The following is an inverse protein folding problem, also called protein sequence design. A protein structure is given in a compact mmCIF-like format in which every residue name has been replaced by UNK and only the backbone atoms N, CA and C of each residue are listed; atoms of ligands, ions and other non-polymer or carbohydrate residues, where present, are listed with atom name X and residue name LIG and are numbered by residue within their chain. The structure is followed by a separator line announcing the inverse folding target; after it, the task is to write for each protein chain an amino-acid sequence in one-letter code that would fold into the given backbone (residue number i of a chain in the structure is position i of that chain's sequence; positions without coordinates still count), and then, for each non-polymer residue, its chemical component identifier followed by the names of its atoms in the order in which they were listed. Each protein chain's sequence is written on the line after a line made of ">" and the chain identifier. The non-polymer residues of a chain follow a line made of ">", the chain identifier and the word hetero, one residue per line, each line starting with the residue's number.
data_IF_708562172168
#
_entry.id   IF_708562172168
#
_cell.length_a   1.000
_cell.length_b   1.000
_cell.length_c   1.000
_cell.angle_alpha   90.00
_cell.angle_beta   90.00
_cell.angle_gamma   90.00
#
_symmetry.space_group_name_H-M   'P 1'
#
loop_
_entity.id
_entity.type
_entity.pdbx_description
1 polymer ?
#
# COMPACT_ATOMS: atom_id res chain seq x y z
N UNK A 1 21.70 -2.51 12.21
CA UNK A 1 20.57 -3.17 12.71
C UNK A 1 19.49 -2.77 12.32
N UNK A 2 18.46 -2.83 11.31
CA UNK A 2 17.17 -2.06 10.88
C UNK A 2 16.28 -2.23 12.49
N UNK A 3 15.56 -1.56 12.48
CA UNK A 3 14.49 -1.65 13.73
C UNK A 3 13.34 -2.42 12.78
N UNK A 4 12.48 -2.99 14.15
CA UNK A 4 11.68 -4.26 13.64
C UNK A 4 10.55 -3.10 12.71
N UNK A 5 10.46 -2.21 13.27
CA UNK A 5 9.37 -1.25 12.75
C UNK A 5 9.75 -0.40 11.52
N UNK A 6 10.66 -0.27 11.12
CA UNK A 6 11.17 -0.35 9.62
C UNK A 6 11.04 -1.23 8.97
N UNK A 7 11.45 -2.49 8.97
CA UNK A 7 10.77 -4.02 8.44
C UNK A 7 9.11 -4.27 8.12
N UNK A 8 8.80 -3.05 9.39
CA UNK A 8 7.05 -3.83 9.26
C UNK A 8 6.25 -2.86 8.63
N UNK A 9 7.01 -1.79 8.56
CA UNK A 9 6.77 -0.55 7.25
C UNK A 9 6.83 -1.01 5.69
N UNK A 10 8.38 -2.07 5.72
CA UNK A 10 8.37 -2.11 4.50
C UNK A 10 7.78 -3.34 3.71
N UNK A 11 7.47 -4.33 5.01
CA UNK A 11 6.48 -5.30 4.51
C UNK A 11 4.69 -5.22 4.22
N UNK A 12 4.60 -4.10 5.55
CA UNK A 12 2.96 -3.15 4.82
C UNK A 12 3.17 -2.97 3.49
N UNK A 13 4.05 -1.78 3.02
CA UNK A 13 3.87 -1.25 1.74
C UNK A 13 3.78 -2.12 0.78
N UNK A 14 5.03 -3.70 0.98
CA UNK A 14 5.14 -4.29 0.01
C UNK A 14 3.40 -5.04 0.13
N UNK A 15 2.42 -5.26 0.43
CA UNK A 15 1.57 -5.88 0.77
C UNK A 15 0.40 -5.19 -0.34
N UNK A 16 0.48 -3.96 0.35
CA UNK A 16 -0.28 -3.29 -0.57
C UNK A 16 -0.04 -2.93 -1.94
N UNK A 17 1.28 -2.65 -2.54
CA UNK A 17 1.59 -3.21 -3.86
C UNK A 17 1.67 -4.54 -4.63
N UNK A 18 1.23 -5.77 -3.77
CA UNK A 18 1.02 -6.75 -4.15
C UNK A 18 -0.78 -7.04 -4.07
N UNK A 19 -1.24 -6.35 -3.83
CA UNK A 19 -2.79 -6.07 -3.59
C UNK A 19 -3.26 -5.23 -4.91
N UNK A 20 -2.59 -3.92 -5.29
CA UNK A 20 -2.62 -3.51 -6.71
C UNK A 20 -2.27 -4.15 -7.51
N UNK A 21 -1.58 -4.79 -7.63
CA UNK A 21 -1.06 -5.47 -9.03
C UNK A 21 -1.78 -6.56 -9.24
N UNK A 22 -2.22 -7.09 -7.88
CA UNK A 22 -3.23 -8.21 -8.26
C UNK A 22 -4.91 -7.90 -8.75
N UNK A 23 -5.41 -6.49 -8.12
CA UNK A 23 -6.44 -5.53 -8.47
C UNK A 23 -5.92 -5.82 -10.15
N UNK A 24 -5.69 -5.08 -10.25
CA UNK A 24 -5.24 -4.69 -12.39
C UNK A 24 -5.08 -6.36 -12.60
N UNK A 25 -4.20 -7.19 -12.65
CA UNK A 25 -4.25 -8.45 -13.09
C UNK A 25 -5.73 -9.05 -13.04
N UNK A 26 -6.27 -9.12 -12.18
CA UNK A 26 -7.62 -9.56 -11.96
C UNK A 26 -8.70 -8.78 -13.30
N UNK A 27 -8.58 -7.42 -13.31
CA UNK A 27 -9.46 -7.09 -14.51
C UNK A 27 -9.06 -7.04 -16.13
N UNK A 28 -7.15 -7.39 -15.82
CA UNK A 28 -7.17 -7.60 -17.45
C UNK A 28 -7.69 -8.94 -17.66
N UNK A 29 -7.13 -9.89 -16.44
CA UNK A 29 -8.10 -10.79 -16.88
C UNK A 29 -9.68 -10.98 -16.96
N UNK A 30 -10.02 -10.86 -16.73
CA UNK A 30 -12.15 -9.85 -16.75
C UNK A 30 -12.27 -9.80 -17.97
N UNK A 31 -11.31 -8.27 -18.08
CA UNK A 31 -11.17 -8.01 -19.95
C UNK A 31 -10.81 -8.84 -20.58
N UNK A 32 -10.05 -9.45 -20.33
CA UNK A 32 -9.34 -10.48 -21.91
C UNK A 32 -10.48 -11.32 -22.48
N UNK A 33 -10.60 -12.08 -20.76
CA UNK A 33 -11.78 -13.48 -20.60
C UNK A 33 -13.36 -12.64 -21.59
N UNK A 34 -13.57 -11.68 -21.13
CA UNK A 34 -14.79 -11.14 -21.81
C UNK A 34 -14.93 -11.07 -23.26
N UNK A 35 -13.51 -10.45 -23.98
CA UNK A 35 -12.90 -10.17 -25.37
C UNK A 35 -12.74 -11.76 -25.80
N UNK A 36 -12.64 -12.66 -25.50
CA UNK A 36 -12.26 -14.37 -25.98
C UNK A 36 -13.68 -14.49 -26.00
N UNK A 37 -14.34 -14.44 -24.94
CA UNK A 37 -15.30 -15.21 -24.93
C UNK A 37 -16.63 -13.86 -25.73
N UNK A 38 -16.23 -12.85 -26.24
CA UNK A 38 -17.62 -11.76 -27.61
C UNK A 38 -16.96 -12.80 -28.83
N UNK A 39 -15.25 -13.13 -28.88
CA UNK A 39 -14.59 -13.02 -30.14
C UNK A 39 -15.09 -14.59 -30.64
N UNK A 40 -15.84 -15.46 -29.33
CA UNK A 40 -15.98 -16.96 -29.19
C UNK A 40 -17.45 -17.18 -30.27
N UNK A 41 -18.38 -16.26 -29.91
CA UNK A 41 -19.43 -15.56 -30.04
C UNK A 41 -19.49 -15.61 -32.37
N UNK A 42 -18.98 -15.33 -32.41
CA UNK A 42 -18.78 -15.26 -33.59
C UNK A 42 -17.66 -16.12 -34.62
N UNK A 43 -16.83 -17.04 -33.98
CA UNK A 43 -16.22 -17.95 -34.42
C UNK A 43 -16.37 -19.35 -33.21
N UNK A 44 -17.04 -20.29 -34.18
CA UNK A 44 -17.29 -21.74 -33.95
C UNK A 44 -15.36 -22.57 -33.59
N UNK A 45 -14.36 -21.99 -34.16
CA UNK A 45 -12.81 -22.69 -34.14
C UNK A 45 -12.05 -22.21 -32.86
N UNK A 46 -12.62 -21.67 -32.24
CA UNK A 46 -12.13 -20.91 -31.28
C UNK A 46 -12.75 -21.26 -29.80
N UNK A 47 -13.89 -21.89 -30.00
CA UNK A 47 -14.91 -21.82 -28.91
C UNK A 47 -14.05 -22.54 -28.06
N UNK A 48 -13.99 -24.00 -28.43
CA UNK A 48 -13.19 -25.16 -26.96
C UNK A 48 -12.24 -24.45 -26.69
N UNK A 49 -11.15 -23.60 -27.15
CA UNK A 49 -9.85 -22.87 -26.50
C UNK A 49 -9.85 -21.61 -25.29
N UNK A 50 -11.41 -21.46 -25.88
CA UNK A 50 -11.70 -20.13 -24.80
C UNK A 50 -12.65 -20.30 -23.75
N UNK A 51 -13.33 -21.84 -23.91
CA UNK A 51 -13.52 -22.49 -22.70
C UNK A 51 -12.54 -23.02 -21.64
N UNK A 52 -11.66 -23.82 -22.28
CA UNK A 52 -10.47 -24.12 -21.45
C UNK A 52 -9.85 -23.05 -20.41
N UNK A 53 -9.38 -21.96 -21.42
CA UNK A 53 -8.77 -20.64 -20.71
C UNK A 53 -9.62 -20.16 -19.84
N UNK A 54 -10.84 -19.65 -19.68
CA UNK A 54 -11.91 -19.54 -18.90
C UNK A 54 -11.80 -20.19 -17.72
N UNK A 55 -11.91 -21.45 -17.61
CA UNK A 55 -11.94 -22.61 -16.48
C UNK A 55 -10.98 -22.44 -15.99
N UNK A 56 -9.78 -22.86 -16.99
CA UNK A 56 -8.29 -22.20 -15.93
C UNK A 56 -8.11 -20.95 -15.52
N UNK A 57 -8.20 -19.92 -15.94
CA UNK A 57 -8.24 -18.85 -15.13
C UNK A 57 -9.52 -18.67 -14.11
N UNK A 58 -10.48 -19.11 -14.51
CA UNK A 58 -11.54 -19.30 -12.90
C UNK A 58 -11.21 -19.92 -11.73
N UNK A 59 -10.68 -21.09 -12.39
CA UNK A 59 -9.64 -22.38 -11.14
C UNK A 59 -8.63 -21.74 -10.39
N UNK A 60 -7.26 -21.22 -11.25
CA UNK A 60 -6.21 -20.30 -10.76
C UNK A 60 -7.19 -19.14 -9.89
N UNK A 61 -7.90 -18.46 -10.30
CA UNK A 61 -8.57 -17.18 -9.41
C UNK A 61 -8.99 -17.47 -7.90
N UNK A 62 -9.89 -18.73 -7.94
CA UNK A 62 -9.84 -19.39 -6.68
C UNK A 62 -9.30 -20.14 -5.63
N UNK A 63 -8.28 -20.75 -6.37
CA UNK A 63 -6.65 -21.09 -5.89
C UNK A 63 -5.91 -20.25 -5.00
N UNK A 64 -5.64 -19.04 -5.54
CA UNK A 64 -5.33 -18.04 -5.24
C UNK A 64 -5.74 -16.75 -4.46
N UNK A 65 -7.61 -16.99 -4.54
CA UNK A 65 -8.07 -16.64 -3.34
C UNK A 65 -7.77 -16.80 -1.67
N UNK A 66 -7.29 -15.63 -1.00
CA UNK A 66 -6.79 -16.09 0.08
C UNK A 66 -8.15 -16.32 1.10
N UNK A 67 -8.83 -16.92 0.91
CA UNK A 67 -10.13 -17.71 1.85
C UNK A 67 -9.85 -18.39 3.38
N UNK A 68 -8.31 -18.72 3.41
CA UNK A 68 -8.32 -19.25 4.21
C UNK A 68 -7.53 -18.35 5.47
N UNK A 69 -7.06 -17.07 5.09
CA UNK A 69 -6.16 -15.83 5.95
C UNK A 69 -7.49 -14.94 6.52
N UNK A 70 -8.82 -15.12 6.32
CA UNK A 70 -9.89 -14.11 6.59
C UNK A 70 -9.66 -14.69 8.70
N UNK A 71 -9.12 -14.07 9.40
CA UNK A 71 -8.74 -14.20 10.51
C UNK A 71 -9.90 -14.50 11.19
N UNK A 72 -9.43 -16.07 11.72
CA UNK A 72 -10.68 -16.78 12.78
C UNK A 72 -9.98 -16.38 14.04
N UNK A 73 -11.15 -16.25 14.85
CA UNK A 73 -10.61 -15.96 16.32
C UNK A 73 -9.55 -17.28 16.53
N UNK A 74 -8.88 -16.96 17.47
CA UNK A 74 -7.73 -17.55 17.38
C UNK A 74 -8.26 -19.11 17.85
N UNK A 75 -7.91 -20.06 16.84
CA UNK A 75 -8.36 -21.41 17.11
C UNK A 75 -8.13 -21.78 17.95
N UNK A 76 -9.23 -22.49 19.13
CA UNK A 76 -9.49 -22.81 20.22
C UNK A 76 -8.46 -24.29 20.10
N UNK A 77 -7.59 -24.40 21.04
CA UNK A 77 -6.69 -25.46 20.63
C UNK A 77 -7.35 -26.82 21.54
N UNK A 78 -7.60 -27.85 20.85
CA UNK A 78 -8.17 -29.11 21.01
C UNK A 78 -6.85 -29.92 21.66
N UNK A 79 -7.32 -30.55 23.26
CA UNK A 79 -6.25 -31.23 23.72
C UNK A 79 -6.55 -32.58 23.91
N UNK A 80 -6.22 -33.64 22.94
CA UNK A 80 -6.79 -34.96 22.90
C UNK A 80 -5.42 -35.39 23.88
N UNK A 81 -6.11 -36.58 24.71
CA UNK A 81 -5.75 -37.48 25.60
C UNK A 81 -5.50 -38.92 24.69
N UNK A 82 -4.48 -39.30 23.74
CA UNK A 82 -3.65 -40.24 23.33
C UNK A 82 -4.01 -41.64 24.47
N UNK A 83 -3.98 -43.23 23.74
CA UNK A 83 -4.40 -44.26 24.43
C UNK A 83 -2.81 -44.72 25.33
N UNK A 84 -1.92 -44.32 24.40
CA UNK A 84 -0.93 -44.27 25.42
C UNK A 84 -0.28 -43.40 26.09
N UNK A 85 -1.24 -42.84 26.77
CA UNK A 85 -0.91 -41.46 27.99
C UNK A 85 -0.52 -39.85 27.68
N UNK A 86 -0.34 -39.98 25.76
CA UNK A 86 -0.20 -38.53 25.58
C UNK A 86 -0.89 -37.45 25.16
N UNK A 87 -0.37 -36.71 25.07
CA UNK A 87 -1.49 -35.09 24.89
C UNK A 87 -1.25 -35.06 23.49
N UNK A 88 -1.91 -34.93 22.82
CA UNK A 88 -2.23 -34.30 21.07
C UNK A 88 -2.43 -33.49 21.29
N UNK A 89 -2.17 -32.10 21.37
CA UNK A 89 -2.09 -30.49 20.95
C UNK A 89 -2.21 -30.38 19.28
N UNK A 90 -3.47 -30.36 18.88
CA UNK A 90 -3.56 -30.04 17.31
C UNK A 90 -4.95 -28.99 17.25
N UNK A 91 -5.17 -28.38 16.59
CA UNK A 91 -5.65 -27.22 15.75
C UNK A 91 -6.38 -27.49 14.73
N UNK A 92 -7.96 -28.08 15.14
CA UNK A 92 -8.77 -28.51 13.68
C UNK A 92 -8.70 -27.41 12.50
N UNK A 93 -8.73 -27.88 11.17
CA UNK A 93 -9.16 -26.49 10.41
C UNK A 93 -10.21 -25.91 10.86
N UNK A 94 -10.33 -24.70 11.14
CA UNK A 94 -12.03 -24.32 11.44
C UNK A 94 -12.78 -23.89 10.27
N UNK A 95 -14.26 -24.00 10.23
CA UNK A 95 -15.03 -24.08 9.31
C UNK A 95 -14.86 -22.67 8.47
N UNK A 96 -15.18 -22.63 7.17
CA UNK A 96 -15.22 -21.13 6.37
C UNK A 96 -16.39 -20.69 7.41
N UNK A 97 -16.12 -19.45 7.45
CA UNK A 97 -17.09 -18.38 7.94
C UNK A 97 -18.43 -18.13 7.03
N UNK A 98 -19.45 -18.02 7.49
CA UNK A 98 -20.58 -17.61 6.75
C UNK A 98 -19.88 -16.44 5.32
N UNK A 99 -19.49 -15.27 5.95
CA UNK A 99 -18.93 -14.28 4.58
C UNK A 99 -17.66 -15.09 4.20
N UNK A 100 -16.80 -15.63 4.83
CA UNK A 100 -15.79 -16.56 3.60
C UNK A 100 -17.14 -17.52 2.50
N UNK A 101 -17.62 -18.38 2.75
CA UNK A 101 -19.02 -18.90 2.01
C UNK A 101 -19.11 -17.84 1.05
N UNK A 102 -19.87 -16.53 1.69
CA UNK A 102 -20.54 -15.63 0.58
C UNK A 102 -19.50 -15.03 -0.11
N UNK A 103 -18.36 -14.89 0.05
CA UNK A 103 -17.31 -14.24 -0.57
C UNK A 103 -16.55 -15.45 -1.41
N UNK A 104 -16.22 -16.83 -1.49
CA UNK A 104 -16.54 -17.72 -2.31
C UNK A 104 -17.81 -17.73 -3.18
N UNK A 105 -18.76 -17.70 -2.97
CA UNK A 105 -19.62 -17.81 -4.13
C UNK A 105 -19.62 -16.50 -4.90
N UNK A 106 -19.80 -15.02 -4.24
CA UNK A 106 -19.14 -14.11 -5.38
C UNK A 106 -18.41 -14.31 -5.88
N UNK A 107 -17.23 -14.52 -5.94
CA UNK A 107 -16.34 -14.92 -6.95
C UNK A 107 -16.44 -15.98 -8.02
N UNK A 108 -17.16 -17.31 -7.76
CA UNK A 108 -17.28 -18.34 -8.45
C UNK A 108 -18.15 -17.88 -9.39
N UNK A 109 -19.35 -17.53 -9.22
CA UNK A 109 -20.79 -16.85 -9.58
C UNK A 109 -20.31 -16.62 -11.36
N UNK A 110 -19.65 -15.65 -11.61
CA UNK A 110 -19.33 -15.57 -12.75
C UNK A 110 -19.44 -15.79 -13.21
N UNK A 111 -17.59 -16.99 -13.09
CA UNK A 111 -16.81 -18.11 -14.10
C UNK A 111 -17.87 -19.42 -14.35
N UNK A 112 -18.63 -19.92 -13.25
CA UNK A 112 -19.86 -20.89 -13.50
C UNK A 112 -20.99 -20.61 -14.78
N UNK A 113 -21.61 -18.96 -14.13
CA UNK A 113 -22.26 -18.44 -15.53
C UNK A 113 -21.75 -18.45 -16.79
N UNK A 114 -20.76 -17.98 -16.81
CA UNK A 114 -19.89 -17.62 -18.11
C UNK A 114 -20.06 -19.52 -19.30
N UNK A 115 -19.38 -20.69 -18.05
CA UNK A 115 -19.20 -21.61 -18.47
C UNK A 115 -20.87 -22.31 -18.95
N UNK A 116 -22.14 -21.97 -17.63
CA UNK A 116 -23.43 -22.76 -18.32
C UNK A 116 -23.91 -21.90 -19.77
N UNK A 117 -23.49 -20.21 -20.28
CA UNK A 117 -23.61 -20.21 -21.20
C UNK A 117 -23.03 -20.58 -22.47
N UNK A 118 -21.68 -20.92 -21.82
CA UNK A 118 -21.02 -21.82 -23.48
C UNK A 118 -21.13 -23.25 -23.46
N UNK A 119 -21.95 -23.89 -22.86
CA UNK A 119 -22.38 -25.30 -22.92
C UNK A 119 -23.66 -24.95 -23.22
N UNK A 120 -24.47 -24.48 -23.07
CA UNK A 120 -25.86 -23.70 -24.06
C UNK A 120 -25.76 -23.57 -25.30
N UNK A 121 -25.18 -22.62 -25.77
CA UNK A 121 -24.34 -22.77 -27.21
C UNK A 121 -24.15 -23.81 -27.85
N UNK A 122 -23.52 -24.39 -27.21
CA UNK A 122 -22.96 -26.09 -27.46
C UNK A 122 -24.15 -26.92 -27.83
N UNK A 123 -25.48 -26.91 -27.06
CA UNK A 123 -26.67 -27.56 -27.38
C UNK A 123 -27.01 -26.97 -28.26
N UNK A 124 -27.62 -25.71 -28.46
CA UNK A 124 -28.28 -25.25 -29.23
C UNK A 124 -27.59 -24.08 -30.47
N UNK A 125 -27.24 -24.66 -31.43
CA UNK A 125 -26.26 -23.81 -32.40
C UNK A 125 -27.14 -22.65 -32.70
N UNK A 126 -27.13 -21.33 -32.92
CA UNK A 126 -27.93 -20.64 -33.38
C UNK A 126 -27.25 -18.73 -33.03
N UNK A 127 -27.70 -18.00 -33.43
CA UNK A 127 -27.66 -16.74 -33.00
C UNK A 127 -28.61 -16.29 -32.40
N UNK A 128 -28.45 -16.01 -30.74
CA UNK A 128 -29.32 -15.77 -29.75
C UNK A 128 -29.04 -14.32 -29.64
N UNK A 129 -29.56 -13.04 -30.03
CA UNK A 129 -29.51 -12.00 -29.51
C UNK A 129 -29.86 -11.52 -27.82
N UNK A 130 -30.35 -12.92 -27.58
CA UNK A 130 -30.98 -12.89 -25.67
C UNK A 130 -29.90 -12.97 -25.14
N UNK A 131 -28.97 -14.09 -25.38
CA UNK A 131 -27.90 -14.30 -25.15
C UNK A 131 -26.61 -13.37 -24.91
N UNK A 132 -26.59 -12.70 -26.01
CA UNK A 132 -25.49 -11.71 -26.09
C UNK A 132 -26.10 -10.54 -25.07
N UNK A 133 -27.26 -10.27 -25.02
CA UNK A 133 -27.94 -9.02 -23.65
C UNK A 133 -27.65 -9.07 -22.21
N UNK A 134 -27.78 -11.08 -21.97
CA UNK A 134 -27.22 -11.39 -21.14
C UNK A 134 -26.25 -11.36 -20.44
N UNK A 135 -25.29 -11.60 -21.21
CA UNK A 135 -23.74 -11.36 -21.38
C UNK A 135 -23.93 -9.85 -20.80
N UNK A 136 -24.23 -9.41 -21.67
CA UNK A 136 -23.65 -7.55 -21.51
C UNK A 136 -24.45 -7.24 -20.72
N UNK A 137 -25.41 -7.57 -20.41
CA UNK A 137 -25.79 -6.92 -18.86
C UNK A 137 -25.61 -7.42 -17.25
N UNK A 138 -25.21 -9.07 -17.57
CA UNK A 138 -23.96 -9.68 -16.97
C UNK A 138 -22.79 -8.86 -16.25
N UNK A 139 -21.82 -8.58 -17.58
CA UNK A 139 -20.60 -8.15 -17.85
C UNK A 139 -20.68 -6.61 -17.05
N UNK A 140 -22.20 -5.87 -17.46
CA UNK A 140 -21.85 -4.49 -16.55
C UNK A 140 -22.31 -4.84 -15.19
N UNK A 141 -23.41 -5.34 -15.10
CA UNK A 141 -23.77 -5.93 -13.69
C UNK A 141 -22.20 -6.17 -12.59
N UNK A 142 -21.39 -6.97 -13.03
CA UNK A 142 -20.14 -7.04 -12.51
C UNK A 142 -19.24 -5.76 -12.14
N UNK A 143 -19.23 -5.57 -12.98
CA UNK A 143 -18.34 -4.13 -13.59
C UNK A 143 -18.98 -3.08 -12.41
N UNK A 144 -20.19 -2.98 -12.40
CA UNK A 144 -20.68 -1.93 -11.14
C UNK A 144 -21.03 -2.42 -10.01
N UNK A 145 -21.32 -4.03 -9.62
CA UNK A 145 -21.50 -4.03 -8.09
C UNK A 145 -19.95 -4.47 -7.98
N UNK A 146 -18.94 -4.22 -8.54
CA UNK A 146 -17.73 -4.65 -8.29
C UNK A 146 -17.52 -6.04 -7.09
N UNK A 147 -18.47 -7.35 -7.65
CA UNK A 147 -18.40 -8.39 -6.26
C UNK A 147 -16.86 -8.99 -5.59
N UNK A 148 -15.91 -8.35 -6.22
CA UNK A 148 -14.63 -8.90 -5.60
C UNK A 148 -14.29 -8.17 -4.41
N UNK A 149 -14.82 -6.55 -4.81
CA UNK A 149 -14.32 -5.19 -3.81
C UNK A 149 -15.19 -5.45 -2.59
N UNK A 150 -16.99 -5.89 -2.97
CA UNK A 150 -17.17 -6.42 -1.78
C UNK A 150 -17.09 -7.43 -0.80
N UNK A 151 -16.74 -8.38 -1.61
CA UNK A 151 -16.10 -9.65 -0.71
C UNK A 151 -14.93 -9.11 0.10
N UNK A 152 -13.83 -8.70 -0.57
CA UNK A 152 -12.71 -7.81 0.03
C UNK A 152 -12.81 -7.71 1.59
N UNK A 153 -14.22 -6.31 1.26
CA UNK A 153 -14.78 -5.49 2.87
C UNK A 153 -15.77 -6.53 3.53
N UNK A 154 -15.96 -7.62 3.18
CA UNK A 154 -16.69 -8.48 4.13
C UNK A 154 -15.30 -9.51 4.87
N UNK A 155 -14.26 -9.86 4.08
CA UNK A 155 -13.09 -10.02 4.71
C UNK A 155 -12.33 -9.74 5.64
N UNK A 156 -12.12 -8.29 5.46
CA UNK A 156 -11.25 -7.28 6.03
C UNK A 156 -12.71 -7.42 7.34
N UNK A 157 -12.06 -8.07 8.71
CA UNK A 157 -12.35 -7.85 9.76
C UNK A 157 -12.72 -5.98 10.00
N UNK A 158 -14.12 -5.34 10.27
CA UNK A 158 -13.96 -4.26 10.75
C UNK A 158 -12.67 -3.92 11.22
N UNK A 159 -12.00 -2.50 11.50
CA UNK A 159 -10.95 -2.34 11.93
C UNK A 159 -11.44 -2.10 13.64
N UNK A 160 -11.01 -2.55 14.36
CA UNK A 160 -11.51 -2.41 15.66
C UNK A 160 -11.83 -1.06 15.92
N UNK A 161 -13.02 -0.61 16.10
CA UNK A 161 -13.67 0.35 16.26
C UNK A 161 -12.42 1.73 16.86
N UNK A 162 -11.82 2.53 16.32
CA UNK A 162 -10.90 3.26 16.49
C UNK A 162 -11.66 3.64 17.85
N UNK A 163 -10.60 3.42 18.85
CA UNK A 163 -11.58 3.87 20.57
C UNK A 163 -11.02 5.24 20.23
N UNK A 164 -12.00 6.00 20.57
CA UNK A 164 -12.63 7.62 20.15
C UNK A 164 -11.82 8.07 21.31
N UNK A 165 -10.13 8.29 21.16
CA UNK A 165 -9.50 8.93 21.69
C UNK A 165 -9.68 10.40 22.10
N UNK A 166 -11.01 10.27 22.81
CA UNK A 166 -11.57 11.62 23.16
C UNK A 166 -10.86 11.45 24.66
N UNK A 167 -10.13 12.12 25.48
CA UNK A 167 -9.87 12.43 26.46
C UNK A 167 -8.54 11.32 27.17
N UNK A 168 -8.29 10.28 26.39
CA UNK A 168 -6.36 10.52 26.92
C UNK A 168 -6.05 12.10 26.71
N UNK A 169 -5.86 12.65 27.31
CA UNK A 169 -4.58 13.45 27.90
C UNK A 169 -3.79 12.22 27.54
N UNK A 170 -2.66 13.11 26.29
CA UNK A 170 -1.49 12.88 26.49
C UNK A 170 -0.96 12.87 27.52
N UNK A 171 -1.17 12.02 28.33
CA UNK A 171 0.50 12.18 29.46
C UNK A 171 1.64 12.39 28.74
N UNK A 172 2.22 13.47 29.01
CA UNK A 172 3.90 13.46 28.56
C UNK A 172 4.93 12.13 29.22
N UNK A 173 4.23 11.07 28.82
CA UNK A 173 5.58 10.08 29.00
C UNK A 173 6.83 10.48 28.02
N UNK A 174 7.49 11.09 28.58
CA UNK A 174 8.71 11.69 28.05
C UNK A 174 9.36 10.66 26.88
N UNK A 175 8.46 11.21 25.30
CA UNK A 175 9.16 10.58 24.17
C UNK A 175 10.52 10.59 23.95
N UNK A 176 11.37 9.23 24.37
CA UNK A 176 12.71 9.38 23.88
C UNK A 176 12.72 9.55 22.52
N UNK A 177 13.03 10.65 22.55
CA UNK A 177 13.34 11.24 21.33
C UNK A 177 14.69 10.39 20.72
N UNK A 178 14.34 9.83 19.32
CA UNK A 178 15.57 9.14 18.91
C UNK A 178 16.63 10.14 18.23
N UNK A 179 16.97 11.15 17.94
CA UNK A 179 17.31 12.21 17.92
C UNK A 179 18.13 12.91 18.65
N UNK A 180 19.07 13.84 19.10
CA UNK A 180 19.29 15.04 20.05
C UNK A 180 18.35 16.01 19.33
N UNK A 181 18.83 16.35 17.97
CA UNK A 181 17.99 17.47 17.15
C UNK A 181 15.81 17.48 17.32
N UNK A 182 15.98 16.51 17.11
CA UNK A 182 14.05 15.88 17.29
C UNK A 182 14.07 16.61 18.89
N UNK A 183 14.56 16.03 19.99
CA UNK A 183 14.45 16.80 21.16
C UNK A 183 14.69 18.42 21.99
N UNK A 184 15.30 18.93 20.81
CA UNK A 184 15.74 20.07 20.92
C UNK A 184 15.02 21.12 20.38
N UNK A 185 14.13 20.47 19.31
CA UNK A 185 13.36 20.90 18.13
C UNK A 185 12.16 21.04 19.33
N UNK A 186 12.03 20.02 19.78
CA UNK A 186 10.67 19.93 20.92
C UNK A 186 10.33 21.15 22.31
N UNK A 187 11.93 20.61 22.98
CA UNK A 187 12.29 21.89 23.77
C UNK A 187 12.35 23.56 23.32
N UNK A 188 12.33 23.88 22.55
CA UNK A 188 12.91 24.87 21.84
C UNK A 188 12.48 25.81 20.57
N UNK A 189 11.92 24.86 19.89
CA UNK A 189 11.22 25.14 18.45
C UNK A 189 9.62 25.08 18.82
N UNK A 190 9.28 23.86 19.00
CA UNK A 190 7.50 24.14 19.29
C UNK A 190 7.27 23.93 20.00
N UNK A 191 7.35 24.88 21.00
CA UNK A 191 7.23 25.45 21.91
C UNK A 191 6.07 26.26 21.81
N UNK A 192 5.10 26.57 22.62
CA UNK A 192 4.16 27.49 22.32
C UNK A 192 4.68 29.07 22.31
N UNK A 193 4.66 29.91 21.20
CA UNK A 193 5.37 31.05 21.22
C UNK A 193 6.40 30.93 20.77
N UNK A 194 7.21 29.60 20.02
CA UNK A 194 8.30 29.40 19.63
C UNK A 194 8.11 29.71 17.42
N UNK A 195 9.63 29.27 16.96
CA UNK A 195 9.45 29.34 15.84
C UNK A 195 8.64 28.37 14.96
N UNK A 196 8.20 27.46 15.34
CA UNK A 196 7.66 26.66 14.65
C UNK A 196 6.01 25.73 15.72
N UNK A 197 5.49 26.41 16.53
CA UNK A 197 4.31 25.28 17.22
C UNK A 197 3.43 24.49 17.00
N UNK A 198 3.86 23.76 17.35
CA UNK A 198 2.63 22.26 17.08
C UNK A 198 3.08 21.42 15.98
N UNK A 199 4.76 21.33 15.86
CA UNK A 199 5.51 20.85 14.66
C UNK A 199 6.08 19.65 15.85
N UNK A 200 6.75 18.62 14.85
CA UNK A 200 7.62 17.07 15.78
C UNK A 200 8.50 17.12 14.71
N UNK A 201 9.68 17.24 14.68
CA UNK A 201 10.84 16.15 13.80
C UNK A 201 11.12 14.93 13.50
N UNK A 202 10.74 14.40 12.71
CA UNK A 202 10.78 12.73 12.45
C UNK A 202 11.82 12.29 12.07
N UNK A 203 12.51 13.03 10.38
CA UNK A 203 13.54 12.10 10.09
C UNK A 203 14.72 13.55 9.57
N UNK A 204 15.85 13.08 10.76
CA UNK A 204 17.35 14.45 10.57
C UNK A 204 18.19 13.73 10.09
N UNK A 205 18.62 14.18 8.96
CA UNK A 205 19.53 14.00 8.30
C UNK A 205 20.82 14.99 7.89
N UNK A 206 22.28 14.41 8.64
CA UNK A 206 23.11 15.59 8.37
C UNK A 206 24.00 15.33 7.36
N UNK A 207 23.86 16.42 6.60
CA UNK A 207 24.27 16.73 5.03
C UNK A 207 25.28 16.95 4.63
N UNK A 208 26.25 17.42 6.00
CA UNK A 208 27.51 17.74 5.81
C UNK A 208 28.18 18.50 7.38
N UNK A 209 29.21 19.32 7.51
CA UNK A 209 29.37 19.54 8.56
C UNK A 209 28.66 20.50 9.22
N UNK A 210 28.24 21.38 8.58
CA UNK A 210 27.34 22.38 9.06
C UNK A 210 26.01 22.58 8.64
N UNK A 211 25.63 21.09 7.52
CA UNK A 211 24.34 21.47 7.00
C UNK A 211 23.61 19.96 7.01
N UNK A 212 22.09 20.66 7.22
CA UNK A 212 21.59 19.26 7.80
C UNK A 212 20.05 19.45 6.97
N UNK A 213 19.31 18.10 6.83
CA UNK A 213 17.83 17.97 6.08
C UNK A 213 17.05 17.53 7.13
N UNK A 214 15.83 18.06 7.55
CA UNK A 214 15.06 17.44 8.72
C UNK A 214 13.35 17.62 8.02
N UNK A 215 12.43 16.49 8.36
CA UNK A 215 11.06 16.31 8.02
C UNK A 215 10.79 17.06 9.07
N UNK A 216 9.73 17.44 9.09
CA UNK A 216 8.89 18.00 10.09
C UNK A 216 7.59 17.96 9.44
N UNK A 217 6.90 17.73 10.76
CA UNK A 217 5.45 17.09 10.38
C UNK A 217 4.61 17.94 11.17
N UNK A 218 3.10 18.69 11.39
CA UNK A 218 2.26 18.59 12.24
C UNK A 218 2.60 17.31 13.40
N UNK A 219 1.88 18.20 14.46
CA UNK A 219 1.91 17.27 16.09
C UNK A 219 0.16 16.91 15.54
N UNK A 220 -0.81 17.30 15.32
CA UNK A 220 -1.92 16.74 15.06
C UNK A 220 -2.02 16.07 13.54
N UNK A 221 -1.89 14.65 13.22
CA UNK A 221 -2.43 13.81 12.11
C UNK A 221 -3.43 14.56 10.92
N UNK A 222 -2.96 15.45 10.01
CA UNK A 222 -4.00 15.18 9.11
C UNK A 222 -4.06 16.92 9.12
N UNK A 223 -3.51 17.83 10.09
CA UNK A 223 -3.95 19.30 9.82
C UNK A 223 -2.10 19.72 9.22
N UNK A 224 -2.53 21.13 8.71
CA UNK A 224 -1.21 21.28 7.69
C UNK A 224 -0.08 21.82 8.78
N UNK A 225 1.32 22.10 8.43
CA UNK A 225 2.17 22.24 9.67
C UNK A 225 1.86 23.99 9.21
N UNK A 226 1.82 24.42 10.60
CA UNK A 226 1.81 25.85 10.99
C UNK A 226 3.48 26.45 10.03
N UNK A 227 2.92 27.57 10.07
CA UNK A 227 3.96 28.63 9.22
C UNK A 227 4.61 28.89 10.23
N UNK A 228 6.47 28.27 9.55
CA UNK A 228 7.63 28.46 10.68
C UNK A 228 8.08 29.79 10.60
N UNK A 229 8.42 30.39 11.15
CA UNK A 229 9.51 31.86 11.74
C UNK A 229 10.52 31.27 11.10
N UNK A 230 11.18 31.73 9.75
CA UNK A 230 12.67 31.31 9.51
C UNK A 230 13.55 32.42 10.32
N UNK A 231 13.18 33.32 10.49
CA UNK A 231 13.48 34.40 11.56
C UNK A 231 13.68 33.99 12.74
N UNK A 232 12.90 33.51 13.70
CA UNK A 232 13.35 32.83 14.94
C UNK A 232 14.11 31.78 14.68
N UNK A 233 13.62 31.28 13.81
CA UNK A 233 14.34 29.90 13.56
C UNK A 233 15.96 30.04 13.85
N UNK A 234 16.06 30.94 12.72
CA UNK A 234 17.90 31.77 12.30
C UNK A 234 18.47 32.24 13.81
N UNK A 235 17.58 33.47 14.59
CA UNK A 235 18.04 33.75 15.69
C UNK A 235 18.45 32.67 16.90
N UNK A 236 17.34 31.48 16.98
CA UNK A 236 17.65 30.55 18.26
C UNK A 236 18.90 29.20 17.39
N UNK A 237 19.02 29.65 16.24
CA UNK A 237 20.39 28.16 15.75
C UNK A 237 21.91 29.12 15.71
N UNK A 238 21.49 30.21 15.14
CA UNK A 238 22.63 30.99 15.42
C UNK A 238 23.10 30.91 13.57
N UNK A 239 22.24 31.07 12.96
CA UNK A 239 22.45 30.45 11.28
C UNK A 239 21.50 31.80 10.59
N UNK A 240 22.25 32.08 9.87
CA UNK A 240 21.94 33.15 8.23
C UNK A 240 20.44 33.00 7.85
N UNK A 241 19.43 33.80 7.94
CA UNK A 241 18.39 33.22 7.33
C UNK A 241 18.40 32.65 6.02
N UNK A 242 19.05 33.21 4.64
CA UNK A 242 19.47 32.83 3.52
C UNK A 242 19.90 31.46 3.73
N UNK A 243 20.45 30.63 4.90
CA UNK A 243 20.59 29.34 4.57
C UNK A 243 19.58 28.46 5.28
N UNK A 244 18.67 28.98 5.64
CA UNK A 244 17.62 27.98 5.94
C UNK A 244 16.26 28.34 5.13
N UNK A 245 15.81 26.83 4.66
CA UNK A 245 15.01 27.02 3.71
C UNK A 245 13.68 25.99 4.34
N UNK A 246 12.89 26.17 4.16
CA UNK A 246 11.00 25.69 4.72
C UNK A 246 10.52 25.32 3.45
N UNK A 247 10.64 24.08 3.21
CA UNK A 247 9.67 23.88 1.44
C UNK A 247 8.60 22.20 1.52
N UNK A 248 8.29 22.31 0.04
CA UNK A 248 7.05 20.99 0.38
C UNK A 248 7.93 19.39 0.03
N UNK A 249 7.92 18.83 0.81
CA UNK A 249 8.21 17.28 0.38
C UNK A 249 7.49 16.76 -0.70
N UNK A 250 8.12 16.17 -2.05
CA UNK A 250 7.60 16.24 -3.03
C UNK A 250 6.69 14.77 -3.06
N UNK A 251 5.41 14.90 -3.28
CA UNK A 251 4.73 13.00 -3.06
C UNK A 251 3.63 13.63 -1.73
N UNK A 252 4.17 14.21 -0.89
CA UNK A 252 3.62 14.52 0.12
C UNK A 252 2.65 15.60 0.69
N UNK A 253 1.43 15.59 1.42
CA UNK A 253 0.39 16.97 2.07
C UNK A 253 1.10 17.52 2.52
N UNK A 254 0.55 18.37 2.87
CA UNK A 254 0.74 20.27 3.59
C UNK A 254 0.85 19.78 5.19
N UNK A 255 0.66 18.54 5.57
CA UNK A 255 1.19 17.78 6.41
C UNK A 255 2.59 17.63 6.95
N UNK A 256 3.63 17.91 6.11
CA UNK A 256 4.79 17.45 6.15
C UNK A 256 5.40 18.39 5.35
N UNK A 257 6.67 19.07 5.78
CA UNK A 257 7.47 19.90 5.51
C UNK A 257 8.96 19.72 5.23
N UNK A 258 9.57 20.10 4.43
CA UNK A 258 11.54 19.90 4.63
C UNK A 258 11.40 21.21 4.80
N UNK A 259 12.70 20.83 6.19
CA UNK A 259 13.81 21.61 6.82
C UNK A 259 15.03 21.33 5.91
N UNK A 260 15.91 22.90 5.64
CA UNK A 260 17.04 22.47 4.95
C UNK A 260 17.54 23.72 5.81
N UNK A 261 18.82 23.41 6.49
CA UNK A 261 19.96 24.08 7.48
C UNK A 261 21.30 23.92 5.97
N UNK A 262 21.59 25.40 6.13
CA UNK A 262 23.53 25.11 5.59
C UNK A 262 22.94 24.88 3.96
N UNK A 263 24.22 25.11 3.16
CA UNK A 263 24.41 24.85 2.30
C UNK A 263 25.19 22.84 1.92
N UNK A 264 24.01 22.15 1.39
CA UNK A 264 24.91 21.05 1.40
C UNK A 264 25.59 20.97 0.31
N UNK A 265 27.04 20.02 0.99
CA UNK A 265 27.57 19.92 0.18
C UNK A 265 27.26 19.46 -1.36
N UNK A 266 27.80 20.01 -2.49
CA UNK A 266 27.12 20.13 -3.64
C UNK A 266 27.45 18.38 -4.26
N UNK A 267 28.64 18.25 -3.43
CA UNK A 267 29.56 16.70 -3.97
C UNK A 267 28.78 15.78 -3.06
N UNK A 268 28.25 16.30 -1.44
CA UNK A 268 27.51 14.95 -1.08
C UNK A 268 26.02 14.88 -1.77
N UNK A 269 25.47 15.85 -2.72
CA UNK A 269 24.25 15.21 -3.20
C UNK A 269 24.82 14.88 -4.25
N UNK A 270 25.53 14.22 -5.25
CA UNK A 270 25.77 13.12 -6.49
C UNK A 270 25.09 12.01 -6.31
N UNK A 271 24.06 11.53 -6.94
CA UNK A 271 22.44 10.69 -6.51
C UNK A 271 24.09 9.68 -7.12
N UNK A 272 24.51 9.43 -8.20
CA UNK A 272 25.41 8.28 -8.34
C UNK A 272 26.63 8.04 -7.28
N UNK A 273 27.05 8.73 -6.30
CA UNK A 273 28.12 8.46 -5.38
C UNK A 273 27.12 8.06 -4.30
N UNK A 274 26.57 8.53 -3.96
CA UNK A 274 25.17 8.03 -2.90
C UNK A 274 24.28 6.48 -3.20
N UNK A 275 23.97 6.42 -4.04
CA UNK A 275 23.57 4.87 -4.67
C UNK A 275 24.41 4.18 -4.53
N UNK A 276 25.76 4.65 -4.98
CA UNK A 276 27.29 3.71 -5.01
C UNK A 276 27.62 2.94 -3.84
N UNK A 277 27.67 3.98 -2.69
CA UNK A 277 28.54 3.79 -2.23
C UNK A 277 27.12 3.36 -0.66
N UNK A 278 26.30 3.63 -0.79
CA UNK A 278 25.22 3.29 0.30
C UNK A 278 23.94 1.90 0.05
N UNK A 279 23.50 2.23 -1.17
CA UNK A 279 22.58 1.45 -2.10
C UNK A 279 22.84 0.20 -2.58
N UNK A 280 23.36 0.54 -3.68
CA UNK A 280 24.25 -0.78 -4.44
C UNK A 280 24.59 -1.71 -3.48
N UNK A 281 25.34 -1.89 -2.59
CA UNK A 281 25.96 -2.71 -1.50
C UNK A 281 24.72 -3.89 -1.02
N UNK A 282 23.82 -3.10 0.02
CA UNK A 282 22.63 -3.73 0.28
C UNK A 282 21.20 -4.14 -0.91
N UNK A 283 21.07 -3.79 -1.51
CA UNK A 283 20.09 -3.73 -2.69
C UNK A 283 20.63 -4.92 -3.69
N UNK A 284 21.56 -4.69 -4.41
CA UNK A 284 22.40 -5.43 -5.27
C UNK A 284 23.89 -5.79 -5.17
N UNK A 285 24.33 -6.29 -4.32
CA UNK A 285 25.68 -6.90 -4.02
C UNK A 285 26.08 -7.57 -5.51
N UNK A 286 27.51 -6.99 -5.81
CA UNK A 286 28.13 -7.22 -7.11
C UNK A 286 27.64 -6.39 -9.00
N UNK A 287 26.96 -5.35 -8.86
CA UNK A 287 26.39 -5.11 -10.32
C UNK A 287 26.89 -3.58 -10.16
N UNK A 288 27.59 -3.35 -10.97
CA UNK A 288 28.21 -1.58 -11.55
C UNK A 288 27.43 -0.83 -12.00
N UNK A 289 27.08 0.14 -11.76
CA UNK A 289 25.87 1.05 -12.53
C UNK A 289 26.80 2.07 -13.78
N UNK A 290 25.83 1.64 -14.49
CA UNK A 290 26.67 2.27 -16.04
C UNK A 290 26.09 3.20 -16.27
N UNK A 291 24.78 3.77 -15.69
CA UNK A 291 24.08 5.05 -15.51
C UNK A 291 23.12 5.10 -15.02
N UNK A 292 22.73 6.48 -14.10
CA UNK A 292 21.48 7.00 -13.23
C UNK A 292 20.76 7.58 -14.57
N UNK A 293 19.74 7.16 -14.86
CA UNK A 293 18.69 8.33 -15.33
C UNK A 293 17.38 8.89 -14.18
N UNK A 294 17.97 10.06 -13.42
CA UNK A 294 17.63 10.87 -12.75
C UNK A 294 15.73 11.93 -14.01
N UNK A 295 14.95 11.05 -13.41
CA UNK A 295 14.02 11.61 -15.13
C UNK A 295 13.51 13.02 -14.44
N UNK A 296 14.00 14.04 -15.71
CA UNK A 296 14.37 15.00 -15.51
C UNK A 296 12.89 15.65 -15.22
N UNK A 297 12.14 16.02 -14.70
CA UNK A 297 11.46 17.01 -13.90
C UNK A 297 11.47 18.33 -14.99
N UNK A 298 11.58 18.23 -15.52
CA UNK A 298 11.59 19.56 -16.36
C UNK A 298 10.85 20.98 -15.36
N UNK A 299 11.84 21.52 -14.65
CA UNK A 299 11.45 22.99 -13.82
C UNK A 299 11.33 23.80 -15.50
N UNK A 300 10.48 23.95 -15.92
CA UNK A 300 10.42 24.88 -17.28
C UNK A 300 11.31 25.92 -17.10
N UNK A 301 12.08 26.43 -17.66
CA UNK A 301 12.82 27.66 -17.40
C UNK A 301 12.24 28.25 -18.15
N UNK A 302 10.93 28.86 -17.90
CA UNK A 302 10.51 30.35 -18.42
C UNK A 302 10.12 31.02 -16.73
N UNK A 303 10.96 31.75 -16.37
CA UNK A 303 11.51 33.09 -16.84
C UNK A 303 12.61 33.51 -16.03
N UNK A 304 13.24 33.91 -17.24
CA UNK A 304 14.92 34.73 -17.22
C UNK A 304 15.04 35.70 -17.77
#
# INVERSE_FOLDING_TARGET
>A
MLSADRMRAHLDNARRHLDTARSHTGRVATATGTAAATTGLFTTAVMGESLLATLAATGLGLLVLPTHKARQPEPEKVIERTADGGMLVYTPPAPPSHQGRTAAVLYATPGVGLVGVLIAEWIVPGFHWGEALAVALWSAGTWLLRPARRARHMLVPPLPPVEKVHDLVVQDEPQLYAHPAAQWWAERVAIEGGAAPATVLEDVEKTGESAMRAIIRASIPGEPVPDISVRRLSALMDVPQDLITVGPVPGRGASVQLLTVGQADAAALDPARLWAERIAPLAMPGATITAINLGSMNLSKEDA
#
